data_IF_722172204863
#
_entry.id   IF_722172204863
#
_cell.length_a   1.000
_cell.length_b   1.000
_cell.length_c   1.000
_cell.angle_alpha   90.00
_cell.angle_beta   90.00
_cell.angle_gamma   90.00
#
_symmetry.space_group_name_H-M   'P 1'
#
loop_
_entity.id
_entity.type
_entity.pdbx_description
1 polymer ?
#
# COMPACT_ATOMS: atom_id res chain seq x y z
N UNK A 1 13.25 10.13 13.10
CA UNK A 1 12.29 9.30 13.73
C UNK A 1 11.63 9.34 12.06
N UNK A 2 11.38 8.31 12.03
CA UNK A 2 10.39 8.43 10.75
C UNK A 2 9.59 6.74 10.96
N UNK A 3 8.68 7.00 10.06
CA UNK A 3 7.80 5.61 9.82
C UNK A 3 8.53 4.24 9.18
N UNK A 4 7.74 3.32 9.56
CA UNK A 4 8.12 2.35 9.11
C UNK A 4 6.92 1.02 9.37
N UNK A 5 6.55 0.07 8.03
CA UNK A 5 5.59 -0.67 8.26
C UNK A 5 5.42 -1.70 8.96
N UNK A 6 5.28 -1.77 9.79
CA UNK A 6 4.42 -3.17 10.01
C UNK A 6 3.55 -4.73 9.51
N UNK A 7 4.10 -5.35 9.07
CA UNK A 7 3.42 -5.87 8.03
C UNK A 7 3.81 -7.99 8.74
N UNK A 8 2.89 -8.46 8.47
CA UNK A 8 2.24 -9.44 9.13
C UNK A 8 3.75 -10.60 8.49
N UNK A 9 3.39 -12.07 8.90
CA UNK A 9 4.19 -13.06 8.09
C UNK A 9 4.12 -13.03 6.71
N UNK A 10 2.82 -12.67 6.01
CA UNK A 10 2.33 -13.16 4.96
C UNK A 10 2.79 -11.64 4.03
N UNK A 11 3.20 -10.47 4.83
CA UNK A 11 3.70 -9.04 4.42
C UNK A 11 2.12 -8.38 4.37
N UNK A 12 1.45 -8.70 4.68
CA UNK A 12 0.20 -8.10 4.84
C UNK A 12 0.92 -6.65 5.85
N UNK A 13 0.37 -5.23 5.47
CA UNK A 13 0.22 -4.30 6.15
C UNK A 13 -0.94 -4.17 7.84
N UNK A 14 0.08 -3.89 8.68
CA UNK A 14 -0.86 -4.16 9.73
C UNK A 14 -0.78 -2.58 10.41
N UNK A 15 0.30 -1.80 10.81
CA UNK A 15 0.45 -0.57 11.42
C UNK A 15 1.91 -0.02 11.27
N UNK A 16 1.81 1.33 11.66
CA UNK A 16 2.90 1.84 11.51
C UNK A 16 3.37 1.99 12.88
N UNK A 17 4.80 2.21 12.47
CA UNK A 17 6.04 2.04 14.09
C UNK A 17 6.91 3.07 13.77
N UNK A 18 7.31 3.91 14.57
CA UNK A 18 8.51 4.89 14.82
C UNK A 18 9.79 4.29 14.92
N UNK A 19 10.74 4.35 13.59
CA UNK A 19 11.94 3.53 13.70
C UNK A 19 12.82 4.68 13.77
N UNK A 20 14.18 4.60 13.50
CA UNK A 20 15.21 5.07 13.23
C UNK A 20 15.36 5.93 11.71
N UNK A 21 16.08 7.30 12.06
CA UNK A 21 15.51 7.63 10.43
C UNK A 21 16.62 6.56 9.12
N UNK A 22 17.88 6.48 9.80
CA UNK A 22 18.53 5.31 9.72
C UNK A 22 18.28 4.11 9.27
N UNK A 23 17.09 3.96 9.26
CA UNK A 23 16.48 2.36 9.36
C UNK A 23 15.80 2.12 7.83
N UNK A 24 16.68 0.86 7.32
CA UNK A 24 16.62 0.76 5.87
C UNK A 24 16.61 -0.82 5.70
N UNK A 25 15.81 -1.78 5.44
CA UNK A 25 15.75 -3.18 5.57
C UNK A 25 14.55 -3.35 6.66
N UNK A 26 14.69 -5.09 6.28
CA UNK A 26 13.30 -5.44 6.79
C UNK A 26 13.60 -6.43 7.93
N UNK A 27 13.00 -6.74 9.50
CA UNK A 27 13.74 -7.10 10.38
C UNK A 27 12.30 -7.61 10.84
N UNK A 28 12.59 -8.91 11.06
CA UNK A 28 11.63 -9.55 12.27
C UNK A 28 11.41 -8.97 13.52
N UNK A 29 9.82 -9.51 13.99
CA UNK A 29 9.44 -8.74 15.52
C UNK A 29 8.86 -10.03 15.34
N UNK A 30 8.87 -10.58 16.82
CA UNK A 30 8.53 -11.48 17.74
C UNK A 30 7.27 -11.85 18.55
N UNK A 31 6.17 -12.68 18.28
CA UNK A 31 5.05 -12.80 19.55
C UNK A 31 5.43 -12.52 20.66
N UNK A 32 4.70 -11.74 21.43
CA UNK A 32 4.92 -11.71 22.94
C UNK A 32 4.50 -13.10 23.47
N UNK A 33 5.33 -14.08 23.92
CA UNK A 33 5.18 -14.74 24.74
C UNK A 33 4.78 -14.65 26.05
N UNK A 34 3.50 -14.93 26.71
CA UNK A 34 2.83 -14.57 27.76
C UNK A 34 3.33 -15.36 29.01
N UNK A 35 5.24 -15.19 29.21
CA UNK A 35 5.46 -16.15 30.18
C UNK A 35 5.57 -15.14 31.29
N UNK A 36 4.50 -15.00 31.78
CA UNK A 36 4.62 -13.90 33.49
C UNK A 36 4.47 -14.97 34.44
N UNK A 37 4.82 -16.25 34.48
CA UNK A 37 5.11 -17.39 35.10
C UNK A 37 6.60 -17.54 35.28
N UNK A 38 7.17 -17.08 36.79
CA UNK A 38 8.38 -17.44 36.82
C UNK A 38 8.80 -18.69 37.52
N UNK A 39 7.76 -19.65 37.64
CA UNK A 39 7.97 -20.81 37.99
C UNK A 39 8.40 -21.90 37.51
N UNK A 40 8.05 -21.89 36.11
CA UNK A 40 8.41 -23.16 35.28
C UNK A 40 9.98 -23.17 34.76
N UNK A 41 10.12 -23.96 34.91
CA UNK A 41 11.68 -24.77 34.66
C UNK A 41 11.53 -25.35 33.29
N UNK A 42 10.85 -24.63 32.00
CA UNK A 42 10.91 -24.91 31.08
C UNK A 42 11.72 -24.37 30.16
N UNK A 43 12.93 -24.89 29.17
CA UNK A 43 13.50 -24.44 28.14
C UNK A 43 13.01 -23.14 27.40
N UNK A 44 14.24 -22.68 27.08
CA UNK A 44 13.73 -21.33 26.21
C UNK A 44 13.17 -21.44 25.27
N UNK A 45 11.83 -21.62 24.80
CA UNK A 45 10.92 -21.37 23.78
C UNK A 45 11.46 -20.43 23.10
N UNK A 46 11.57 -21.21 21.52
CA UNK A 46 12.53 -20.83 20.49
C UNK A 46 11.12 -19.46 20.15
N UNK A 47 11.44 -18.10 20.39
CA UNK A 47 10.49 -17.05 20.05
C UNK A 47 9.85 -17.27 18.55
N UNK A 48 8.40 -17.72 18.37
CA UNK A 48 7.51 -17.59 16.97
C UNK A 48 7.63 -15.82 16.35
N UNK A 49 7.94 -15.84 15.10
CA UNK A 49 8.31 -14.79 14.35
C UNK A 49 6.48 -14.24 13.98
N UNK A 50 6.06 -12.94 14.68
CA UNK A 50 4.60 -12.16 14.36
C UNK A 50 4.70 -11.85 13.36
N UNK A 51 5.68 -10.86 12.49
CA UNK A 51 5.72 -10.39 11.39
C UNK A 51 7.04 -9.80 11.18
N UNK A 52 7.17 -8.38 10.39
CA UNK A 52 8.28 -7.87 9.99
C UNK A 52 8.27 -6.61 10.10
N UNK A 53 9.04 -5.68 10.66
CA UNK A 53 9.20 -4.22 10.39
C UNK A 53 10.09 -3.83 9.11
N UNK A 54 9.50 -2.80 7.93
CA UNK A 54 9.86 -2.61 6.84
C UNK A 54 9.91 -1.08 6.73
N UNK A 55 11.75 -0.79 6.64
CA UNK A 55 12.22 0.29 6.31
C UNK A 55 12.20 0.51 4.98
N UNK A 56 11.19 -0.07 4.18
CA UNK A 56 11.10 -0.05 2.64
C UNK A 56 9.75 1.25 2.20
N UNK A 57 10.12 2.52 1.82
CA UNK A 57 8.40 3.10 1.96
C UNK A 57 7.41 2.58 0.41
N UNK A 58 6.30 2.81 1.35
CA UNK A 58 5.50 2.74 0.12
C UNK A 58 5.39 3.86 -1.30
N UNK A 59 5.80 3.05 -2.21
CA UNK A 59 6.05 3.95 -3.90
C UNK A 59 4.93 3.56 -4.45
N UNK A 60 4.91 2.54 -4.56
CA UNK A 60 2.80 2.40 -4.99
C UNK A 60 1.89 2.95 -4.64
N UNK A 61 0.89 3.64 -5.69
CA UNK A 61 0.12 4.24 -5.06
C UNK A 61 -1.12 3.64 -5.54
N UNK A 62 -2.53 3.98 -4.91
CA UNK A 62 -3.32 3.55 -5.08
C UNK A 62 -4.55 2.11 -4.45
N UNK A 63 -3.04 1.79 -3.57
CA UNK A 63 -3.27 0.40 -2.78
C UNK A 63 -4.20 0.71 -1.82
N UNK A 64 -5.26 -0.29 -1.70
CA UNK A 64 -6.32 -0.69 -1.30
C UNK A 64 -5.82 -1.76 0.30
N UNK A 65 -4.99 -2.18 0.16
CA UNK A 65 -4.51 -3.09 1.46
C UNK A 65 -3.29 -3.35 1.02
N UNK A 66 -1.87 -2.55 1.59
CA UNK A 66 -0.72 -2.64 0.67
C UNK A 66 -0.65 -4.05 1.44
N UNK A 67 0.61 -4.78 0.69
CA UNK A 67 1.17 -6.23 1.03
C UNK A 67 2.51 -5.99 0.52
N UNK A 68 3.91 -5.95 1.39
CA UNK A 68 5.20 -6.19 1.05
C UNK A 68 5.34 -7.56 0.33
N UNK A 69 6.01 -7.68 -0.68
CA UNK A 69 6.55 -8.61 -1.35
C UNK A 69 8.08 -9.68 -0.84
N UNK A 70 7.60 -10.08 0.29
CA UNK A 70 8.48 -10.66 1.14
C UNK A 70 9.37 -11.72 0.31
N UNK A 71 9.22 -12.43 -0.88
CA UNK A 71 10.21 -13.20 -1.78
C UNK A 71 10.90 -12.44 -3.01
N UNK A 72 10.03 -11.38 -2.90
CA UNK A 72 10.80 -10.41 -4.13
C UNK A 72 11.93 -9.84 -3.22
N UNK A 73 11.89 -9.56 -1.97
CA UNK A 73 12.47 -8.43 -1.00
C UNK A 73 13.99 -9.97 -0.95
N UNK A 74 13.69 -11.05 -0.33
CA UNK A 74 14.83 -11.89 -0.23
C UNK A 74 15.46 -11.98 -1.21
N UNK A 75 15.03 -12.39 -3.06
CA UNK A 75 16.02 -12.55 -4.21
C UNK A 75 16.33 -11.40 -4.30
N UNK A 76 16.09 -10.16 -4.06
CA UNK A 76 17.37 -8.91 -3.73
C UNK A 76 18.31 -9.17 -2.69
N UNK A 77 17.92 -9.29 -1.48
CA UNK A 77 19.38 -9.66 -0.68
C UNK A 77 20.29 -10.44 -0.90
N UNK A 78 19.55 -11.87 -1.61
CA UNK A 78 20.46 -12.65 -2.41
C UNK A 78 21.17 -12.04 -3.65
N UNK A 79 20.77 -11.29 -4.54
CA UNK A 79 21.19 -10.94 -5.20
C UNK A 79 22.37 -9.64 -4.66
N UNK A 80 21.81 -8.90 -4.01
CA UNK A 80 23.28 -7.96 -3.01
C UNK A 80 24.11 -8.91 -2.79
N UNK A 81 24.13 -10.14 -1.90
CA UNK A 81 25.20 -10.70 -1.35
C UNK A 81 26.05 -11.35 -2.28
N UNK A 82 25.45 -11.83 -3.84
CA UNK A 82 26.16 -11.68 -4.62
C UNK A 82 27.21 -11.53 -5.40
N UNK A 83 26.19 -10.00 -5.50
CA UNK A 83 27.05 -8.95 -5.40
C UNK A 83 28.55 -8.58 -4.59
N UNK A 84 28.01 -8.83 -3.68
CA UNK A 84 29.57 -8.28 -2.82
C UNK A 84 30.27 -9.75 -2.64
N UNK A 85 29.98 -10.43 -2.75
CA UNK A 85 31.02 -11.71 -2.84
C UNK A 85 31.42 -11.70 -4.32
N UNK A 86 30.97 -11.55 -5.51
CA UNK A 86 31.99 -11.31 -6.37
C UNK A 86 33.02 -10.32 -6.24
N UNK A 87 32.15 -9.13 -6.04
CA UNK A 87 33.45 -8.31 -5.98
C UNK A 87 34.37 -8.06 -4.37
N UNK A 88 34.16 -9.03 -3.44
CA UNK A 88 35.41 -8.86 -2.92
C UNK A 88 36.16 -10.18 -3.33
N UNK A 89 36.15 -11.01 -3.86
CA UNK A 89 36.46 -12.22 -5.17
C UNK A 89 37.59 -11.41 -6.05
N UNK A 90 36.84 -10.52 -6.52
CA UNK A 90 37.77 -9.63 -7.85
C UNK A 90 38.77 -8.88 -6.62
N UNK A 91 38.39 -8.31 -5.76
CA UNK A 91 39.33 -7.71 -4.93
C UNK A 91 40.55 -8.14 -4.35
N UNK A 92 40.17 -9.27 -3.88
CA UNK A 92 40.94 -10.37 -3.38
C UNK A 92 42.44 -10.50 -4.84
N UNK A 93 41.60 -11.26 -5.70
CA UNK A 93 42.37 -11.17 -6.63
C UNK A 93 43.11 -10.59 -6.98
N UNK A 94 42.73 -8.82 -7.20
CA UNK A 94 43.64 -7.73 -7.47
C UNK A 94 44.70 -7.41 -6.79
N UNK A 95 44.78 -7.92 -5.57
CA UNK A 95 45.71 -7.95 -4.16
C UNK A 95 46.56 -8.71 -4.74
N UNK A 96 46.15 -9.66 -4.71
CA UNK A 96 46.64 -10.76 -4.83
C UNK A 96 47.97 -10.68 -5.94
N UNK A 97 47.75 -9.78 -7.34
CA UNK A 97 48.24 -10.13 -8.55
C UNK A 97 49.23 -8.11 -8.22
N UNK A 98 49.27 -8.10 -6.84
CA UNK A 98 50.22 -6.43 -6.69
C UNK A 98 50.01 -5.62 -7.05
N UNK A 99 48.55 -5.72 -6.86
CA UNK A 99 47.64 -3.76 -7.79
C UNK A 99 48.13 -3.27 -8.91
N UNK A 100 48.93 -4.55 -9.55
CA UNK A 100 49.29 -3.83 -10.96
C UNK A 100 48.26 -4.34 -12.15
N UNK A 101 47.35 -5.28 -11.97
CA UNK A 101 45.73 -5.22 -12.82
C UNK A 101 45.73 -3.83 -13.12
N UNK A 102 45.19 -3.81 -14.83
CA UNK A 102 44.61 -2.29 -15.09
C UNK A 102 43.75 -1.53 -14.02
N UNK A 103 42.53 -1.71 -13.54
CA UNK A 103 42.22 -0.99 -12.54
C UNK A 103 41.17 -2.02 -11.44
N UNK A 104 40.87 -1.11 -10.46
CA UNK A 104 40.42 -1.62 -9.09
C UNK A 104 39.20 -2.24 -9.29
N UNK A 105 38.83 -3.15 -8.75
CA UNK A 105 37.11 -3.82 -8.79
C UNK A 105 36.25 -2.75 -8.49
N UNK A 106 35.10 -2.46 -8.71
CA UNK A 106 34.12 -1.38 -8.17
C UNK A 106 32.81 -2.38 -7.70
N UNK A 107 32.53 -2.18 -6.54
CA UNK A 107 31.38 -2.98 -6.36
C UNK A 107 30.23 -2.32 -6.96
N UNK A 108 29.40 -2.82 -7.55
CA UNK A 108 27.99 -2.56 -7.95
C UNK A 108 26.95 -2.90 -7.12
N UNK A 109 25.71 -2.33 -6.92
CA UNK A 109 24.95 -2.68 -5.75
C UNK A 109 23.62 -3.09 -7.24
N UNK A 110 23.25 -4.07 -6.76
CA UNK A 110 21.97 -4.76 -7.55
C UNK A 110 21.02 -3.18 -7.17
N UNK A 111 19.99 -2.99 -8.25
CA UNK A 111 18.94 -2.12 -8.35
C UNK A 111 17.94 -2.67 -7.19
N UNK A 112 17.33 -2.10 -6.10
CA UNK A 112 16.13 -2.13 -5.71
C UNK A 112 14.94 -2.59 -6.78
N UNK A 113 14.03 -3.47 -6.57
CA UNK A 113 12.87 -3.89 -6.86
C UNK A 113 12.01 -2.55 -6.91
N UNK A 114 11.26 -1.77 -8.14
CA UNK A 114 10.46 -0.79 -7.98
C UNK A 114 9.29 -1.42 -7.08
N UNK A 115 8.54 -2.41 -7.19
CA UNK A 115 7.30 -2.80 -7.02
C UNK A 115 7.67 -3.55 -5.80
N UNK A 116 8.10 -3.83 -4.36
CA UNK A 116 8.03 -4.18 -3.25
C UNK A 116 6.54 -4.17 -2.63
N UNK A 117 5.88 -3.05 -2.97
CA UNK A 117 4.47 -2.74 -1.88
C UNK A 117 3.81 -3.61 -3.19
N UNK A 118 3.02 -4.35 -3.21
CA UNK A 118 1.75 -4.91 -4.12
C UNK A 118 0.49 -4.58 -3.39
N UNK A 119 -0.89 -5.14 -4.21
CA UNK A 119 -1.96 -5.20 -3.63
C UNK A 119 -2.20 -6.43 -2.52
N UNK A 120 -2.76 -6.41 -1.80
CA UNK A 120 -2.93 -7.47 -0.76
C UNK A 120 -3.93 -8.11 -0.68
N UNK A 121 -5.18 -7.65 -1.75
CA UNK A 121 -6.59 -7.60 -2.11
C UNK A 121 -6.71 -8.38 -3.73
N UNK A 122 -7.74 -9.05 -3.92
CA UNK A 122 -7.54 -9.51 -5.08
C UNK A 122 -8.83 -8.38 -5.46
N UNK A 123 -8.83 -8.73 -7.10
CA UNK A 123 -9.68 -7.52 -8.00
C UNK A 123 -11.54 -7.79 -7.67
N UNK A 124 -11.37 -8.59 -7.37
CA UNK A 124 -13.06 -8.86 -7.04
C UNK A 124 -13.18 -8.21 -5.49
N UNK A 125 -12.39 -7.84 -4.43
CA UNK A 125 -12.86 -7.71 -3.04
C UNK A 125 -12.77 -6.13 -3.19
N UNK A 126 -11.71 -5.84 -4.44
CA UNK A 126 -11.60 -4.42 -4.72
C UNK A 126 -12.86 -3.66 -5.04
N UNK A 127 -13.56 -4.75 -6.26
CA UNK A 127 -14.67 -4.27 -6.47
C UNK A 127 -15.48 -4.50 -6.09
N UNK A 128 -15.82 -5.31 -4.73
CA UNK A 128 -17.11 -4.81 -3.86
C UNK A 128 -16.67 -3.46 -2.60
N UNK A 129 -15.63 -3.48 -2.40
CA UNK A 129 -15.29 -2.40 -2.14
C UNK A 129 -15.55 -1.00 -2.42
N UNK A 130 -15.14 -0.59 -4.00
CA UNK A 130 -15.63 0.26 -4.78
C UNK A 130 -17.03 0.55 -5.13
N UNK A 131 -17.78 -0.80 -4.36
CA UNK A 131 -19.58 -0.77 -5.53
C UNK A 131 -20.02 0.38 -4.47
N UNK A 132 -20.11 1.30 -5.48
CA UNK A 132 -21.12 2.35 -4.48
C UNK A 132 -22.83 1.96 -4.62
N UNK A 133 -23.01 2.28 -3.60
CA UNK A 133 -24.19 1.53 -2.49
C UNK A 133 -25.65 2.22 -3.85
N UNK A 134 -26.00 1.25 -3.71
CA UNK A 134 -27.42 1.60 -5.12
C UNK A 134 -28.13 2.67 -4.76
N UNK A 135 -28.01 3.42 -5.31
CA UNK A 135 -29.59 4.71 -4.94
C UNK A 135 -30.22 3.68 -4.84
N UNK A 136 -31.02 3.95 -2.82
CA UNK A 136 -31.89 3.28 -2.68
C UNK A 136 -33.27 3.79 -3.58
N UNK A 137 -34.07 3.22 -3.57
CA UNK A 137 -35.11 2.73 -4.50
C UNK A 137 -36.01 4.17 -4.12
N UNK A 138 -36.26 4.33 -2.96
CA UNK A 138 -37.21 5.78 -2.06
C UNK A 138 -36.18 6.58 -2.74
N UNK A 139 -35.21 6.98 -2.75
CA UNK A 139 -34.52 7.80 -3.39
C UNK A 139 -34.46 8.42 -4.65
N UNK A 140 -34.57 7.81 -5.45
CA UNK A 140 -34.78 7.70 -6.94
C UNK A 140 -36.42 7.55 -7.21
N UNK A 141 -37.27 7.27 -6.60
CA UNK A 141 -38.61 7.59 -6.25
C UNK A 141 -38.73 9.29 -6.13
N UNK A 142 -38.32 9.80 -4.80
CA UNK A 142 -38.18 11.53 -4.32
C UNK A 142 -37.43 12.21 -5.78
N UNK A 143 -36.34 11.55 -6.15
CA UNK A 143 -36.18 12.69 -7.23
C UNK A 143 -36.45 12.63 -8.61
N UNK A 144 -37.44 11.50 -8.64
CA UNK A 144 -38.02 11.61 -9.81
C UNK A 144 -39.37 12.65 -9.91
N UNK A 145 -40.14 12.55 -8.27
CA UNK A 145 -40.96 13.06 -7.54
C UNK A 145 -40.79 14.96 -7.55
N UNK A 146 -39.82 15.45 -7.49
CA UNK A 146 -39.01 16.43 -7.40
C UNK A 146 -38.76 16.82 -9.10
N UNK A 147 -38.49 16.00 -9.85
CA UNK A 147 -38.40 16.31 -11.49
C UNK A 147 -39.69 16.92 -11.83
N UNK A 148 -40.48 16.06 -12.07
CA UNK A 148 -42.07 15.98 -12.29
C UNK A 148 -42.52 17.20 -11.70
N UNK A 149 -42.49 17.79 -9.84
CA UNK A 149 -42.70 18.72 -9.02
C UNK A 149 -42.15 19.85 -10.42
N UNK A 150 -41.06 19.74 -11.01
CA UNK A 150 -40.42 20.98 -11.17
C UNK A 150 -40.77 21.48 -12.47
N UNK A 151 -41.18 20.44 -13.11
CA UNK A 151 -41.70 20.29 -14.39
C UNK A 151 -43.41 21.30 -14.60
N UNK A 152 -43.93 20.29 -13.83
CA UNK A 152 -45.22 21.25 -13.39
C UNK A 152 -45.42 22.52 -12.98
N UNK A 153 -44.37 23.02 -12.40
CA UNK A 153 -44.38 24.40 -11.64
C UNK A 153 -44.16 25.50 -12.91
N UNK A 154 -43.40 24.61 -14.07
CA UNK A 154 -42.26 25.39 -14.87
C UNK A 154 -43.76 26.00 -16.07
N UNK A 155 -44.59 24.67 -16.45
CA UNK A 155 -45.44 24.67 -17.58
C UNK A 155 -46.69 25.41 -16.81
N UNK A 156 -46.82 25.82 -15.23
CA UNK A 156 -48.07 26.59 -14.97
C UNK A 156 -47.30 27.71 -15.19
N UNK A 157 -46.21 27.90 -14.77
CA UNK A 157 -45.47 29.90 -15.51
C UNK A 157 -45.59 29.70 -16.65
N UNK A 158 -45.21 28.86 -17.62
CA UNK A 158 -45.46 29.57 -18.86
C UNK A 158 -46.76 29.85 -19.41
N UNK A 159 -47.89 29.09 -18.68
CA UNK A 159 -49.23 29.25 -19.15
C UNK A 159 -49.81 30.60 -18.25
N UNK A 160 -49.66 30.89 -17.36
CA UNK A 160 -49.75 32.21 -16.24
C UNK A 160 -48.98 33.24 -17.47
N UNK A 161 -48.16 33.27 -17.78
CA UNK A 161 -47.62 34.24 -18.90
C UNK A 161 -48.22 34.29 -20.37
N UNK A 162 -48.58 33.41 -21.00
CA UNK A 162 -49.39 33.28 -22.10
C UNK A 162 -50.55 33.98 -21.98
N UNK A 163 -51.76 33.59 -20.65
CA UNK A 163 -53.09 34.11 -20.32
C UNK A 163 -52.75 35.49 -20.04
N UNK A 164 -51.62 36.21 -19.55
CA UNK A 164 -51.03 37.60 -19.35
C UNK A 164 -50.73 38.06 -20.07
N UNK A 165 -50.17 37.51 -21.25
CA UNK A 165 -50.23 38.32 -22.66
C UNK A 165 -51.50 38.01 -23.83
N UNK A 166 -52.31 37.22 -23.29
CA UNK A 166 -53.43 37.15 -24.24
C UNK A 166 -54.71 38.27 -23.63
N UNK A 167 -54.50 38.81 -22.09
CA UNK A 167 -54.83 40.02 -21.53
C UNK A 167 -54.98 41.39 -22.00
N UNK A 168 -53.52 40.69 -22.70
CA UNK A 168 -52.76 42.61 -22.97
C UNK A 168 -53.07 42.94 -24.30
N UNK A 169 -52.72 42.09 -24.84
CA UNK A 169 -53.19 42.10 -26.86
C UNK A 169 -54.69 42.12 -26.79
N UNK A 170 -55.51 42.09 -26.09
CA UNK A 170 -57.06 42.24 -26.27
C UNK A 170 -57.71 43.67 -25.96
N UNK A 171 -56.86 44.39 -25.48
CA UNK A 171 -57.46 46.21 -25.25
C UNK A 171 -57.24 47.19 -26.16
#
# INVERSE_FOLDING_TARGET
>A
MKSAAKVNTNGLYLEDALVDDAFSGVVPFYARTNNTDPAADTEPTTPEIAGYTVGVPITTRGLYKPRFNLAAWETYQAAVYEAQETYIAALNDWQAKGRVAEEQPVYVAPKQPDNLWIEGLTPEEITELTKQPEPQPKLREELTNTQIAMADMYEQMLAMQAELAALKEGR
#
